data_IF_710143830621
#
_entry.id   IF_710143830621
#
_cell.length_a   1.000
_cell.length_b   1.000
_cell.length_c   1.000
_cell.angle_alpha   90.00
_cell.angle_beta   90.00
_cell.angle_gamma   90.00
#
_symmetry.space_group_name_H-M   'P 1'
#
loop_
_entity.id
_entity.type
_entity.pdbx_description
1 polymer ?
#
# COMPACT_ATOMS: atom_id res chain seq x y z
N UNK A 1 10.26 -14.81 -39.63
CA UNK A 1 11.28 -15.05 -39.12
C UNK A 1 11.33 -13.70 -37.31
N UNK A 2 10.53 -14.22 -36.41
CA UNK A 2 10.50 -13.39 -35.58
C UNK A 2 11.86 -12.88 -34.77
N UNK A 3 12.39 -11.59 -34.75
CA UNK A 3 13.72 -11.13 -34.43
C UNK A 3 13.49 -11.49 -33.09
N UNK A 4 15.23 -12.03 -32.92
CA UNK A 4 15.48 -12.60 -31.31
C UNK A 4 15.60 -11.44 -30.28
N UNK A 5 15.30 -10.30 -30.43
CA UNK A 5 15.20 -9.41 -29.58
C UNK A 5 13.69 -9.51 -28.11
N UNK A 6 12.85 -10.23 -28.49
CA UNK A 6 11.59 -10.72 -27.37
C UNK A 6 12.19 -11.58 -26.89
N UNK A 7 13.22 -12.26 -26.70
CA UNK A 7 13.63 -13.64 -25.34
C UNK A 7 14.40 -13.24 -24.62
N UNK A 8 14.71 -11.85 -24.42
CA UNK A 8 16.04 -11.51 -23.80
C UNK A 8 14.98 -10.46 -22.23
N UNK A 9 13.95 -10.87 -21.87
CA UNK A 9 12.94 -10.23 -20.68
C UNK A 9 12.82 -11.15 -19.88
N UNK A 10 13.39 -12.29 -20.03
CA UNK A 10 13.10 -13.26 -18.75
C UNK A 10 13.57 -13.87 -18.57
N UNK A 11 14.83 -13.07 -17.66
CA UNK A 11 15.30 -13.41 -16.28
C UNK A 11 14.65 -13.48 -15.30
N UNK A 12 13.45 -14.28 -15.09
CA UNK A 12 13.06 -13.93 -13.88
C UNK A 12 13.87 -14.07 -12.33
N UNK A 13 15.10 -13.39 -11.75
CA UNK A 13 15.56 -13.64 -10.81
C UNK A 13 14.76 -13.90 -9.72
N UNK A 14 15.23 -15.78 -9.15
CA UNK A 14 14.74 -16.35 -8.31
C UNK A 14 14.10 -15.64 -7.36
N UNK A 15 13.21 -16.23 -6.52
CA UNK A 15 12.73 -15.54 -5.43
C UNK A 15 13.39 -16.46 -4.74
N UNK A 16 13.96 -15.17 -3.60
CA UNK A 16 15.01 -15.27 -2.42
C UNK A 16 13.89 -15.94 -1.66
N UNK A 17 14.57 -17.58 -1.17
CA UNK A 17 13.90 -18.08 -0.32
C UNK A 17 13.69 -17.37 1.26
N UNK A 18 12.67 -17.70 1.97
CA UNK A 18 12.60 -16.85 3.65
C UNK A 18 11.16 -17.16 4.06
N UNK A 19 11.08 -16.79 5.63
CA UNK A 19 9.99 -16.81 6.42
C UNK A 19 9.08 -15.88 5.18
N UNK A 20 9.01 -14.88 5.05
CA UNK A 20 8.07 -13.81 4.19
C UNK A 20 8.12 -14.35 2.85
N UNK A 21 6.67 -14.52 2.76
CA UNK A 21 5.96 -14.62 1.51
C UNK A 21 5.53 -13.56 0.52
N UNK A 22 6.36 -13.28 -0.38
CA UNK A 22 5.37 -12.85 -1.92
C UNK A 22 4.53 -13.14 -2.74
N UNK A 23 2.78 -12.58 -2.12
CA UNK A 23 1.56 -13.10 -2.59
C UNK A 23 1.55 -12.76 -3.84
N UNK A 24 0.31 -13.51 -4.60
CA UNK A 24 0.21 -12.98 -5.89
C UNK A 24 -0.69 -11.89 -5.87
N UNK A 25 -0.96 -11.44 -7.22
CA UNK A 25 -2.28 -10.42 -7.19
C UNK A 25 -3.88 -11.12 -6.99
N UNK A 26 -4.15 -10.23 -6.21
CA UNK A 26 -5.45 -10.54 -5.73
C UNK A 26 -6.59 -10.55 -7.64
N UNK A 27 -5.97 -9.92 -8.25
CA UNK A 27 -6.46 -9.72 -9.65
C UNK A 27 -5.62 -9.62 -10.27
N UNK A 28 -5.57 -9.69 -11.97
CA UNK A 28 -4.78 -9.51 -13.15
C UNK A 28 -4.30 -8.43 -13.07
N UNK A 29 -3.10 -8.51 -13.46
CA UNK A 29 -2.27 -6.92 -13.78
C UNK A 29 -2.87 -5.86 -14.56
N UNK A 30 -4.12 -6.27 -15.31
CA UNK A 30 -4.80 -5.24 -16.46
C UNK A 30 -5.86 -4.80 -15.54
N UNK A 31 -6.40 -5.64 -14.36
CA UNK A 31 -7.25 -5.09 -13.85
C UNK A 31 -7.77 -4.12 -13.40
N UNK A 32 -6.86 -2.91 -13.20
CA UNK A 32 -7.55 -1.45 -12.64
C UNK A 32 -7.13 -0.58 -13.80
N UNK A 33 -7.12 -1.19 -14.93
CA UNK A 33 -7.22 0.18 -16.08
C UNK A 33 -8.89 0.28 -16.24
N UNK A 34 -8.40 1.85 -17.50
CA UNK A 34 -7.78 2.62 -17.28
C UNK A 34 -7.21 3.57 -16.31
N UNK A 35 -6.95 3.26 -14.59
CA UNK A 35 -6.61 3.86 -13.64
C UNK A 35 -5.37 3.55 -13.36
N UNK A 36 -4.86 2.44 -13.21
CA UNK A 36 -3.50 2.08 -13.51
C UNK A 36 -2.90 0.96 -14.46
N UNK A 37 -2.03 1.44 -15.28
CA UNK A 37 -1.80 0.37 -16.57
C UNK A 37 -0.85 -0.65 -15.87
N UNK A 38 -1.62 -1.78 -16.86
CA UNK A 38 -0.63 -3.15 -16.82
C UNK A 38 0.85 -2.79 -16.28
N UNK A 39 1.45 -2.50 -17.20
CA UNK A 39 2.63 -2.24 -17.10
C UNK A 39 3.46 -1.57 -16.35
N UNK A 40 2.45 -0.79 -14.92
CA UNK A 40 2.75 0.07 -13.97
C UNK A 40 2.58 -1.45 -12.91
N UNK A 41 1.69 -1.78 -13.17
CA UNK A 41 1.09 -3.21 -12.14
C UNK A 41 2.17 -4.45 -12.26
N UNK A 42 2.56 -4.70 -13.48
CA UNK A 42 3.62 -5.51 -13.55
C UNK A 42 5.08 -5.12 -12.87
N UNK A 43 5.33 -4.28 -12.96
CA UNK A 43 6.95 -3.53 -12.57
C UNK A 43 6.82 -3.54 -10.77
N UNK A 44 5.91 -2.82 -10.72
CA UNK A 44 5.40 -2.39 -9.49
C UNK A 44 4.95 -3.24 -7.78
N UNK A 45 4.24 -4.91 -9.08
CA UNK A 45 4.42 -5.48 -8.44
C UNK A 45 5.62 -6.59 -7.99
N UNK A 46 5.72 -6.86 -9.66
CA UNK A 46 6.82 -8.09 -9.87
C UNK A 46 8.21 -7.64 -10.01
N UNK A 47 8.66 -6.12 -9.85
CA UNK A 47 10.00 -5.89 -9.33
C UNK A 47 10.11 -5.05 -8.30
N UNK A 48 9.55 -3.95 -7.59
CA UNK A 48 9.68 -3.09 -6.46
C UNK A 48 8.74 -3.81 -5.10
N UNK A 49 7.88 -4.68 -5.26
CA UNK A 49 7.19 -5.28 -4.41
C UNK A 49 8.29 -6.45 -3.89
N UNK A 50 8.18 -7.31 -4.72
CA UNK A 50 9.13 -8.37 -5.17
C UNK A 50 10.21 -8.25 -4.15
N UNK A 51 11.01 -7.05 -4.48
CA UNK A 51 12.34 -6.63 -3.99
C UNK A 51 12.74 -6.43 -2.41
N UNK A 52 11.47 -5.76 -2.20
CA UNK A 52 10.96 -5.79 -0.82
C UNK A 52 11.46 -7.35 0.04
N UNK A 53 10.59 -8.07 -0.75
CA UNK A 53 10.21 -9.21 0.30
C UNK A 53 11.61 -10.32 0.06
N UNK A 54 12.45 -9.85 -1.14
CA UNK A 54 13.89 -10.80 -1.33
C UNK A 54 14.87 -9.59 -0.43
N UNK A 55 14.91 -8.94 -0.25
CA UNK A 55 15.71 -8.17 1.21
C UNK A 55 15.51 -8.65 2.24
N UNK A 56 14.19 -8.78 2.45
CA UNK A 56 13.60 -8.18 3.91
C UNK A 56 13.94 -10.00 4.08
N UNK A 57 13.93 -11.11 3.24
CA UNK A 57 14.30 -12.73 3.27
C UNK A 57 15.97 -12.73 3.66
N UNK A 58 16.67 -11.59 2.79
CA UNK A 58 17.91 -11.75 3.19
C UNK A 58 18.43 -11.47 4.37
N UNK A 59 17.76 -10.29 5.20
CA UNK A 59 18.07 -9.93 6.94
C UNK A 59 17.98 -10.71 7.21
N UNK A 60 16.61 -12.04 7.27
CA UNK A 60 15.82 -12.55 8.30
C UNK A 60 17.04 -13.82 8.05
N UNK A 61 17.65 -14.18 7.03
CA UNK A 61 18.68 -15.21 6.95
C UNK A 61 19.69 -15.14 8.38
N UNK A 62 20.16 -13.58 8.27
CA UNK A 62 21.32 -13.57 9.17
C UNK A 62 20.38 -12.96 10.64
N UNK A 63 19.11 -12.88 10.68
CA UNK A 63 18.53 -12.52 12.45
C UNK A 63 17.28 -13.36 12.37
N UNK A 64 17.61 -14.27 13.09
CA UNK A 64 16.60 -15.22 13.76
C UNK A 64 15.24 -14.68 14.70
N UNK A 65 15.25 -13.69 15.28
CA UNK A 65 14.49 -13.06 15.57
C UNK A 65 13.72 -12.76 14.39
N UNK A 66 14.03 -11.97 13.53
CA UNK A 66 13.45 -11.33 12.64
C UNK A 66 12.53 -12.40 11.92
N UNK A 67 13.13 -13.52 11.48
CA UNK A 67 12.63 -14.81 10.86
C UNK A 67 11.37 -15.49 11.78
N UNK A 68 11.24 -15.01 12.99
CA UNK A 68 10.12 -15.57 13.45
C UNK A 68 8.75 -14.14 13.61
N UNK A 69 9.05 -13.41 13.20
CA UNK A 69 7.90 -12.36 13.15
C UNK A 69 6.99 -12.15 12.34
N UNK A 70 5.58 -12.17 12.60
CA UNK A 70 4.78 -11.44 11.19
C UNK A 70 5.17 -10.07 10.97
N UNK A 71 4.68 -9.88 9.62
CA UNK A 71 5.34 -8.28 9.25
C UNK A 71 4.69 -7.21 10.30
N UNK A 72 3.26 -7.46 10.45
CA UNK A 72 2.41 -6.66 11.76
C UNK A 72 3.28 -6.56 12.83
N UNK A 73 3.83 -8.09 13.44
CA UNK A 73 4.97 -7.88 14.32
C UNK A 73 6.20 -7.12 14.76
N UNK A 74 6.71 -6.80 13.02
CA UNK A 74 7.71 -6.91 13.24
C UNK A 74 7.37 -5.16 12.84
N UNK A 75 6.48 -4.74 12.21
CA UNK A 75 5.84 -3.18 12.14
C UNK A 75 6.04 -2.67 13.51
N UNK A 76 4.87 -3.17 14.61
CA UNK A 76 4.67 -2.85 15.74
C UNK A 76 6.08 -2.74 16.86
N UNK A 77 7.72 -3.16 16.15
CA UNK A 77 8.53 -3.11 17.06
C UNK A 77 9.90 -2.95 16.11
N UNK A 78 9.85 -2.06 14.86
CA UNK A 78 10.37 -1.78 13.98
C UNK A 78 11.76 -1.17 14.34
N UNK A 79 11.59 -0.44 15.43
CA UNK A 79 12.29 0.80 16.38
C UNK A 79 13.70 -0.40 16.45
N UNK A 80 13.53 -1.78 16.56
CA UNK A 80 14.91 -2.28 17.30
C UNK A 80 15.39 -2.82 16.50
N UNK A 81 15.28 -2.39 14.64
CA UNK A 81 15.60 -3.12 13.86
C UNK A 81 16.66 -2.17 12.87
N UNK A 82 17.52 -2.71 11.95
CA UNK A 82 18.35 -1.55 11.35
C UNK A 82 17.15 -0.83 9.76
N UNK A 83 17.69 0.56 10.01
CA UNK A 83 16.67 0.71 8.70
C UNK A 83 16.31 0.07 7.21
N UNK A 84 17.27 -0.59 6.98
CA UNK A 84 16.99 -1.70 5.79
C UNK A 84 15.99 -2.76 6.22
N UNK A 85 16.23 -3.27 7.37
CA UNK A 85 14.94 -3.91 7.47
C UNK A 85 13.53 -3.25 7.65
N UNK A 86 13.39 -2.09 8.49
CA UNK A 86 12.46 -1.02 8.21
C UNK A 86 12.22 -0.56 7.06
N UNK A 87 12.63 -0.34 5.94
CA UNK A 87 12.56 0.04 4.69
C UNK A 87 11.49 -1.03 3.93
N UNK A 88 12.42 -2.26 3.98
CA UNK A 88 12.09 -3.96 3.11
C UNK A 88 10.37 -4.46 4.38
N UNK A 89 10.71 -4.17 5.27
CA UNK A 89 9.42 -4.45 5.75
C UNK A 89 8.59 -4.46 5.89
N UNK A 90 8.49 -2.46 5.89
CA UNK A 90 7.29 -1.75 5.36
C UNK A 90 7.12 -1.35 3.94
N UNK A 91 7.84 -1.63 2.99
CA UNK A 91 7.95 -1.62 1.65
C UNK A 91 6.86 -3.10 1.55
N UNK A 92 7.17 -4.26 1.75
CA UNK A 92 6.30 -5.37 2.22
C UNK A 92 5.02 -5.50 2.60
N UNK A 93 5.18 -5.11 3.93
CA UNK A 93 3.42 -4.84 4.48
C UNK A 93 3.03 -3.71 3.75
N UNK A 94 3.24 -2.51 3.30
CA UNK A 94 2.77 -1.61 2.52
C UNK A 94 1.54 -2.25 1.18
N UNK A 95 2.57 -2.60 0.33
CA UNK A 95 2.27 -3.25 -0.77
C UNK A 95 0.91 -4.67 -0.73
N UNK A 96 1.43 -5.69 0.10
CA UNK A 96 0.28 -5.96 0.40
C UNK A 96 -0.78 -5.75 0.85
N UNK A 97 -0.70 -4.60 2.01
CA UNK A 97 -2.00 -3.73 1.96
C UNK A 97 -2.53 -3.24 0.88
N UNK A 98 -2.18 -2.17 0.05
CA UNK A 98 -2.04 -1.85 -1.11
C UNK A 98 -3.25 -2.55 -2.14
N UNK A 99 -2.65 -3.44 -2.57
CA UNK A 99 -3.21 -4.56 -3.61
C UNK A 99 -4.06 -4.82 -2.57
N UNK A 100 -4.53 -5.08 -2.02
CA UNK A 100 -5.79 -5.24 -1.28
C UNK A 100 -6.86 -4.20 -1.22
N UNK A 101 -6.59 -3.19 -1.02
CA UNK A 101 -6.92 -1.77 -0.54
C UNK A 101 -7.30 -1.34 -2.22
N UNK A 102 -7.42 -2.17 -3.08
CA UNK A 102 -7.93 -1.85 -4.62
C UNK A 102 -8.67 -3.23 -5.13
N UNK A 103 -9.54 -2.71 -6.04
CA UNK A 103 -10.68 -3.70 -7.07
C UNK A 103 -10.47 -2.98 -8.41
N UNK A 104 -10.92 -3.76 -9.15
CA UNK A 104 -11.32 -3.42 -10.91
C UNK A 104 -12.77 -2.67 -10.67
N UNK A 105 -12.72 -1.50 -11.52
CA UNK A 105 -13.30 -0.22 -11.49
C UNK A 105 -15.13 -0.92 -11.72
N UNK A 106 -15.55 -0.60 -10.74
CA UNK A 106 -16.79 -0.86 -10.38
C UNK A 106 -17.32 -2.02 -9.37
N UNK A 107 -16.28 -2.45 -8.93
CA UNK A 107 -16.31 -3.96 -8.09
C UNK A 107 -16.00 -3.46 -6.64
N UNK A 108 -15.27 -2.76 -6.18
CA UNK A 108 -14.85 -2.23 -4.75
C UNK A 108 -15.83 -2.21 -3.74
N UNK A 109 -16.73 -1.85 -4.74
CA UNK A 109 -18.23 -2.16 -3.45
C UNK A 109 -18.37 -0.58 -3.31
N UNK A 110 -19.27 0.29 -1.74
CA UNK A 110 -19.41 0.87 -1.65
C UNK A 110 -19.50 1.46 0.27
N UNK A 111 -18.85 2.81 0.49
CA UNK A 111 -18.63 2.71 1.86
C UNK A 111 -19.64 1.98 2.89
N UNK A 112 -19.66 1.45 3.95
CA UNK A 112 -21.22 1.02 4.95
C UNK A 112 -21.63 1.75 5.40
N UNK A 113 -23.00 1.82 5.99
CA UNK A 113 -23.70 3.01 6.65
C UNK A 113 -22.88 3.46 7.25
N UNK A 114 -22.26 2.20 8.35
CA UNK A 114 -21.51 2.52 9.93
C UNK A 114 -19.97 3.24 9.39
N UNK A 115 -19.35 3.05 8.19
CA UNK A 115 -18.52 3.76 8.40
C UNK A 115 -18.46 5.38 7.46
N UNK A 116 -19.68 5.43 6.19
CA UNK A 116 -20.03 6.49 6.51
C UNK A 116 -20.75 7.65 7.53
N UNK A 117 -21.33 6.90 8.51
CA UNK A 117 -21.24 7.58 9.75
C UNK A 117 -20.29 8.56 10.30
N UNK A 118 -19.08 7.35 10.50
CA UNK A 118 -17.92 7.92 11.05
C UNK A 118 -16.83 9.04 10.08
N UNK A 119 -17.13 9.13 8.57
CA UNK A 119 -16.81 9.77 7.85
C UNK A 119 -17.80 10.86 7.59
N UNK A 120 -18.81 11.31 7.88
CA UNK A 120 -19.45 12.35 7.98
C UNK A 120 -19.26 13.14 9.37
N UNK A 121 -18.82 12.35 10.59
CA UNK A 121 -18.93 12.81 11.77
C UNK A 121 -17.83 13.12 11.72
N UNK A 122 -16.50 12.91 11.34
CA UNK A 122 -15.19 13.05 11.44
C UNK A 122 -14.67 14.32 10.42
N UNK A 123 -15.52 14.04 9.10
CA UNK A 123 -15.23 14.94 7.96
C UNK A 123 -16.17 15.65 7.12
N UNK A 124 -17.52 15.45 7.97
CA UNK A 124 -18.12 16.04 7.43
C UNK A 124 -19.18 15.21 5.83
N UNK A 125 -18.28 15.16 5.01
CA UNK A 125 -19.08 13.58 3.95
C UNK A 125 -17.73 13.35 3.25
N UNK A 126 -18.23 12.28 2.27
CA UNK A 126 -16.97 11.45 1.88
C UNK A 126 -16.68 12.45 1.02
N UNK A 127 -17.00 13.44 -0.07
CA UNK A 127 -16.48 14.01 -0.89
C UNK A 127 -15.21 14.90 0.04
N UNK A 128 -15.46 15.59 1.35
CA UNK A 128 -14.43 16.63 2.24
C UNK A 128 -13.38 15.32 2.60
N UNK A 129 -13.71 13.94 2.69
CA UNK A 129 -12.71 12.89 3.19
C UNK A 129 -11.59 12.79 2.01
N UNK A 130 -12.36 12.62 0.97
CA UNK A 130 -11.63 12.22 0.32
C UNK A 130 -10.12 13.84 -0.34
N UNK A 131 -11.18 14.57 0.08
CA UNK A 131 -10.35 15.98 -0.83
C UNK A 131 -9.35 16.02 0.18
N UNK A 132 -9.40 15.64 1.58
CA UNK A 132 -8.10 15.77 2.65
C UNK A 132 -7.41 14.79 2.42
N UNK A 133 -7.91 13.58 1.94
CA UNK A 133 -6.34 12.78 1.40
C UNK A 133 -5.94 12.98 0.79
N UNK A 134 -6.45 13.51 -0.55
CA UNK A 134 -6.02 13.80 -1.50
C UNK A 134 -4.82 15.08 -1.56
N UNK A 135 -5.14 15.65 -0.55
CA UNK A 135 -4.55 16.91 -0.02
C UNK A 135 -2.99 16.12 0.47
N UNK A 136 -2.91 15.33 1.18
CA UNK A 136 -2.36 15.01 2.55
C UNK A 136 -1.64 13.99 1.41
N UNK A 137 -1.70 13.16 0.47
CA UNK A 137 -0.83 12.59 -0.54
C UNK A 137 -0.41 13.76 -1.51
N UNK A 138 -0.87 14.28 -1.87
CA UNK A 138 -0.10 15.79 -3.25
C UNK A 138 0.65 15.86 -2.35
N UNK A 139 0.65 16.51 -0.94
CA UNK A 139 1.50 17.59 -0.07
C UNK A 139 2.79 16.54 0.51
N UNK A 140 2.93 15.43 0.48
CA UNK A 140 3.97 14.33 0.58
C UNK A 140 4.79 14.78 0.15
N UNK A 141 6.18 15.24 0.25
CA UNK A 141 7.19 15.94 -0.58
C UNK A 141 7.94 14.43 -0.82
N UNK A 142 8.49 14.32 -1.70
CA UNK A 142 9.22 12.95 -2.69
C UNK A 142 8.24 11.87 -2.13
N UNK A 143 9.04 10.69 -1.55
CA UNK A 143 8.30 9.22 -1.61
C UNK A 143 7.52 8.98 -0.32
N UNK A 144 6.15 8.29 -0.29
CA UNK A 144 5.85 8.27 0.82
C UNK A 144 4.48 7.34 0.65
N UNK A 145 3.65 7.70 1.45
CA UNK A 145 1.90 6.96 1.30
C UNK A 145 1.31 7.97 2.05
N UNK A 146 0.24 8.36 1.98
CA UNK A 146 -0.95 8.68 2.27
C UNK A 146 -2.20 7.71 3.08
N UNK A 147 -2.71 7.86 4.11
CA UNK A 147 -3.37 7.09 5.19
C UNK A 147 -4.50 7.54 4.97
N UNK A 148 -6.20 6.29 5.10
CA UNK A 148 -7.27 7.01 6.45
C UNK A 148 -6.77 5.74 6.95
N UNK A 149 -7.04 6.25 8.80
CA UNK A 149 -6.86 5.41 9.77
C UNK A 149 -7.93 5.92 11.13
N UNK A 150 -8.21 4.57 11.38
CA UNK A 150 -8.67 4.40 12.80
C UNK A 150 -7.63 5.23 13.95
N UNK A 151 -7.76 6.20 14.51
CA UNK A 151 -7.14 6.72 16.04
C UNK A 151 -8.01 7.44 17.18
N UNK A 152 -7.82 6.27 18.18
CA UNK A 152 -8.62 6.97 19.19
C UNK A 152 -10.12 7.03 19.14
N UNK A 153 -10.64 5.73 18.03
CA UNK A 153 -12.19 6.13 18.00
C UNK A 153 -12.39 6.62 16.68
N UNK A 154 -11.68 7.86 16.22
CA UNK A 154 -11.90 8.65 14.93
C UNK A 154 -11.35 7.97 13.95
N UNK A 155 -11.83 8.64 12.47
CA UNK A 155 -10.65 8.98 11.28
C UNK A 155 -10.63 9.84 11.20
N UNK A 156 -9.29 9.54 10.98
CA UNK A 156 -7.74 10.54 10.35
C UNK A 156 -7.23 10.23 9.21
N UNK A 157 -6.39 11.23 8.58
CA UNK A 157 -5.93 11.23 7.77
C UNK A 157 -4.36 11.93 8.08
N UNK A 158 -3.53 11.22 7.55
CA UNK A 158 -2.25 11.40 7.31
C UNK A 158 -1.22 11.24 5.99
N UNK A 159 -0.03 11.39 6.31
CA UNK A 159 1.02 10.64 5.53
C UNK A 159 2.46 10.44 5.59
N UNK A 160 3.09 9.78 5.64
CA UNK A 160 4.06 9.13 6.05
C UNK A 160 5.52 9.11 4.93
N UNK A 161 6.55 9.01 5.50
CA UNK A 161 7.84 8.80 4.15
C UNK A 161 8.06 7.70 4.05
N UNK A 162 8.71 7.70 2.62
CA UNK A 162 9.26 6.35 2.28
C UNK A 162 8.17 5.28 3.28
N UNK A 163 8.92 3.99 3.26
CA UNK A 163 8.08 3.02 3.30
C UNK A 163 7.18 2.59 4.89
N UNK A 164 7.42 3.67 5.43
CA UNK A 164 6.89 4.16 6.82
C UNK A 164 5.17 4.00 6.83
N UNK A 165 4.81 3.47 7.78
CA UNK A 165 3.31 3.00 7.85
C UNK A 165 2.99 3.28 8.90
N UNK A 166 1.90 3.40 9.67
CA UNK A 166 0.71 3.88 10.81
C UNK A 166 0.92 2.30 11.57
N UNK A 167 1.27 1.78 11.37
CA UNK A 167 1.75 0.44 12.34
C UNK A 167 3.03 0.76 13.27
N UNK A 168 3.86 1.25 12.35
CA UNK A 168 5.01 1.40 12.91
C UNK A 168 5.30 1.89 14.68
N UNK A 169 5.89 1.74 15.48
CA UNK A 169 6.11 2.34 16.87
C UNK A 169 7.28 3.49 16.68
N UNK A 170 7.52 4.07 15.60
CA UNK A 170 8.50 5.38 15.21
C UNK A 170 7.63 6.20 13.87
N UNK A 171 6.48 5.56 13.88
CA UNK A 171 5.38 6.73 12.88
C UNK A 171 5.65 7.80 13.62
N UNK A 172 4.95 8.55 13.37
CA UNK A 172 4.54 10.18 13.59
C UNK A 172 3.30 10.16 13.44
N UNK A 173 2.59 9.29 12.22
CA UNK A 173 1.53 9.22 12.28
C UNK A 173 0.62 7.15 12.47
N UNK A 174 0.02 7.68 13.52
CA UNK A 174 -0.27 6.06 14.28
C UNK A 174 -1.38 5.48 13.94
N UNK A 175 -2.15 4.71 13.91
CA UNK A 175 -3.54 4.15 14.11
C UNK A 175 -3.79 2.66 13.43
N UNK A 176 -4.69 2.41 13.23
CA UNK A 176 -5.40 1.10 12.54
C UNK A 176 -5.53 1.64 11.15
N UNK A 177 -4.47 1.06 9.75
CA UNK A 177 -4.73 2.18 8.60
C UNK A 177 -6.17 1.05 7.76
N UNK A 178 -7.50 1.72 7.76
CA UNK A 178 -8.17 1.25 6.67
C UNK A 178 -8.00 1.06 5.06
N UNK A 179 -7.24 2.58 4.80
CA UNK A 179 -6.53 2.68 3.42
C UNK A 179 -5.23 3.17 3.00
N UNK A 180 -4.32 3.01 2.27
CA UNK A 180 -3.58 3.37 2.14
C UNK A 180 -2.93 3.85 0.52
N UNK A 181 -2.40 5.00 0.02
CA UNK A 181 -2.26 5.13 -1.33
C UNK A 181 -0.75 5.14 -1.26
N UNK A 182 -0.34 4.02 -2.31
CA UNK A 182 0.80 4.61 -2.83
C UNK A 182 1.37 6.01 -3.30
N UNK A 183 2.00 7.00 -3.02
CA UNK A 183 2.60 8.51 -3.75
C UNK A 183 4.41 8.27 -4.06
N UNK A 184 5.15 7.32 -4.09
CA UNK A 184 6.34 6.75 -4.82
C UNK A 184 5.95 7.41 -6.43
N UNK A 185 6.44 7.58 -6.84
CA UNK A 185 6.60 8.02 -8.52
C UNK A 185 6.34 6.36 -9.23
N UNK A 186 6.67 5.96 -8.93
CA UNK A 186 7.00 4.14 -9.55
C UNK A 186 5.59 3.84 -9.59
N UNK A 187 4.71 4.13 -8.59
CA UNK A 187 3.39 3.79 -8.56
C UNK A 187 2.27 4.84 -9.61
N UNK A 188 2.64 5.44 -10.47
CA UNK A 188 1.90 6.22 -11.50
C UNK A 188 2.78 7.28 -12.55
N UNK A 189 3.63 6.87 -12.59
CA UNK A 189 4.60 7.95 -13.46
C UNK A 189 4.52 7.81 -14.74
N UNK A 190 4.65 6.18 -15.14
CA UNK A 190 4.20 5.48 -16.86
C UNK A 190 2.83 6.33 -17.35
N UNK A 191 1.63 6.11 -16.52
CA UNK A 191 0.74 7.01 -16.76
C UNK A 191 0.45 8.26 -16.45
N UNK A 192 0.65 9.14 -15.84
CA UNK A 192 0.50 10.48 -15.13
C UNK A 192 1.71 11.29 -15.44
N UNK A 193 2.72 10.62 -14.88
CA UNK A 193 4.13 11.47 -15.14
C UNK A 193 3.99 12.31 -14.13
N UNK A 194 4.44 13.39 -13.39
CA UNK A 194 4.29 14.19 -12.77
C UNK A 194 3.15 14.67 -12.20
N UNK A 195 2.27 14.02 -12.91
CA UNK A 195 0.70 14.70 -12.34
C UNK A 195 0.10 14.11 -11.53
N UNK A 196 1.06 13.98 -10.03
CA UNK A 196 0.50 12.67 -8.86
C UNK A 196 -1.08 13.58 -8.45
N UNK A 197 -1.39 14.46 -8.56
CA UNK A 197 -3.13 15.04 -8.28
C UNK A 197 -4.04 14.72 -9.11
N UNK A 198 -3.38 14.09 -10.51
CA UNK A 198 -4.15 13.54 -11.32
C UNK A 198 -4.42 12.04 -10.96
N UNK A 199 -3.70 11.39 -10.92
CA UNK A 199 -3.44 9.81 -10.21
C UNK A 199 -4.16 9.91 -8.77
N UNK A 200 -4.28 10.71 -7.73
CA UNK A 200 -4.90 10.36 -6.47
C UNK A 200 -6.23 10.88 -6.80
N UNK A 201 -6.76 11.70 -7.87
CA UNK A 201 -7.96 11.97 -8.14
C UNK A 201 -8.97 10.55 -9.19
N UNK A 202 -7.87 9.90 -9.54
CA UNK A 202 -8.46 8.80 -10.61
C UNK A 202 -8.52 7.62 -9.35
N UNK A 203 -8.09 7.39 -8.32
CA UNK A 203 -7.42 6.39 -8.09
C UNK A 203 -8.90 5.54 -6.93
N UNK A 204 -9.53 7.07 -6.58
CA UNK A 204 -10.93 6.45 -6.16
C UNK A 204 -12.05 5.73 -6.69
N UNK A 205 -11.67 6.00 -8.08
CA UNK A 205 -12.69 4.77 -9.01
C UNK A 205 -12.06 3.08 -8.20
N UNK A 206 -10.95 2.64 -8.15
CA UNK A 206 -10.40 1.67 -7.73
C UNK A 206 -10.19 1.44 -6.51
N UNK A 207 -10.96 2.05 -5.36
CA UNK A 207 -10.67 1.87 -4.39
C UNK A 207 -11.56 0.44 -3.57
N UNK A 208 -11.23 -0.64 -2.86
CA UNK A 208 -11.49 -1.74 -2.46
C UNK A 208 -12.48 -1.57 -1.43
N UNK A 209 -13.90 -0.31 -1.42
CA UNK A 209 -14.77 -0.23 -0.34
C UNK A 209 -15.00 -1.55 0.62
N UNK A 210 -15.34 -2.71 0.34
CA UNK A 210 -15.34 -3.77 0.92
C UNK A 210 -14.67 -4.33 2.02
N UNK A 211 -13.21 -4.14 1.43
CA UNK A 211 -11.97 -4.28 2.20
C UNK A 211 -12.00 -3.21 3.77
N UNK A 212 -12.09 -1.91 3.02
CA UNK A 212 -12.38 -0.79 4.05
C UNK A 212 -13.31 -0.84 5.34
N UNK A 213 -14.57 -1.22 4.38
CA UNK A 213 -15.39 -1.66 5.74
C UNK A 213 -15.05 -2.74 6.72
N UNK A 214 -14.81 -4.02 6.30
CA UNK A 214 -14.10 -5.13 7.18
C UNK A 214 -12.86 -4.44 7.95
N UNK A 215 -12.21 -3.57 7.40
CA UNK A 215 -10.95 -2.95 8.31
C UNK A 215 -11.63 -2.33 9.26
N UNK A 216 -12.12 -1.52 9.23
CA UNK A 216 -13.46 -0.37 10.18
C UNK A 216 -13.93 -1.29 10.99
N UNK A 217 -14.65 -2.04 10.98
CA UNK A 217 -15.30 -2.96 11.58
C UNK A 217 -14.64 -3.80 12.79
N UNK A 218 -13.39 -4.35 11.74
CA UNK A 218 -12.29 -4.82 12.81
C UNK A 218 -11.61 -3.82 14.05
N UNK A 219 -11.27 -2.38 13.37
CA UNK A 219 -10.98 -1.77 14.20
C UNK A 219 -11.66 -0.83 15.34
N UNK A 220 -12.90 -1.32 14.96
CA UNK A 220 -13.95 -0.85 16.47
C UNK A 220 -14.27 -2.02 17.26
N UNK A 221 -13.72 -3.52 16.97
CA UNK A 221 -13.99 -4.20 17.98
C UNK A 221 -12.68 -3.79 19.31
N UNK A 222 -13.53 -4.30 20.58
CA UNK A 222 -12.61 -3.64 21.55
C UNK A 222 -11.31 -4.78 22.05
#
# INVERSE_FOLDING_TARGET
MPTDAQAAVAASAQAVAGPFKHADLPYAADALEPVIDAQTMQIHWGRHHRGYYDNLNRAAAENTQLAQLSLEQLMAQISQFPAGVRNNGGGAWNHDFFWASMAPVGKGGQPSAQLLQAIERDFGSLQQMQQAFNAAGGSRFGSGWVWLIVQEGKLAIGSTPNQDNPLMDVAEVRGTPLLGNDVWEHAYYLRYQNKRADYLKAWWQVVNWNAVNQRFAQALKP
#
